data_IF_354112814368
#
_entry.id   IF_354112814368
#
_cell.length_a   1.000
_cell.length_b   1.000
_cell.length_c   1.000
_cell.angle_alpha   90.00
_cell.angle_beta   90.00
_cell.angle_gamma   90.00
#
_symmetry.space_group_name_H-M   'P 1'
#
loop_
_entity.id
_entity.type
_entity.pdbx_description
1 polymer ?
#
# COMPACT_ATOMS: atom_id res chain seq x y z
N UNK A 1 -18.71 -3.25 -8.50
CA UNK A 1 -18.16 -4.37 -7.99
C UNK A 1 -17.46 -4.59 -6.99
N UNK A 2 -17.90 -5.57 -6.32
CA UNK A 2 -17.27 -6.03 -5.16
C UNK A 2 -15.96 -6.39 -4.92
N UNK A 3 -14.75 -5.51 -3.97
CA UNK A 3 -13.49 -6.39 -4.55
C UNK A 3 -12.91 -7.80 -4.33
N UNK A 4 -13.87 -8.40 -3.51
CA UNK A 4 -13.55 -9.76 -3.39
C UNK A 4 -13.74 -10.38 -4.96
N UNK A 5 -14.29 -10.15 -6.33
CA UNK A 5 -14.64 -10.42 -7.42
C UNK A 5 -13.13 -10.00 -8.15
N UNK A 6 -12.23 -9.11 -7.69
CA UNK A 6 -10.99 -8.66 -8.98
C UNK A 6 -9.84 -9.75 -7.95
N UNK A 7 -8.95 -10.02 -8.61
CA UNK A 7 -7.76 -11.12 -7.83
C UNK A 7 -6.89 -9.65 -8.19
N UNK A 8 -5.97 -9.32 -7.12
CA UNK A 8 -5.49 -8.64 -7.07
C UNK A 8 -3.42 -8.89 -6.67
N UNK A 9 -2.71 -8.76 -7.92
CA UNK A 9 -1.14 -9.62 -7.25
C UNK A 9 0.18 -8.94 -7.81
N UNK A 10 0.85 -9.41 -6.97
CA UNK A 10 1.87 -8.46 -6.29
C UNK A 10 2.78 -9.68 -7.46
N UNK A 11 3.97 -9.22 -8.58
CA UNK A 11 5.16 -10.13 -9.46
C UNK A 11 3.82 -11.18 -9.38
N UNK A 12 2.74 -11.38 -10.12
CA UNK A 12 2.36 -12.23 -10.20
C UNK A 12 1.62 -13.35 -9.04
N UNK A 13 2.09 -12.85 -7.72
CA UNK A 13 1.78 -13.68 -6.30
C UNK A 13 0.15 -13.07 -6.14
N UNK A 14 -1.08 -13.64 -5.72
CA UNK A 14 -2.26 -13.25 -5.34
C UNK A 14 -1.89 -12.59 -4.25
N UNK A 15 -2.54 -11.66 -3.62
CA UNK A 15 -2.62 -10.84 -2.22
C UNK A 15 -3.71 -10.77 -1.55
N UNK A 16 -4.74 -11.34 -2.20
CA UNK A 16 -5.80 -10.95 -1.78
C UNK A 16 -6.03 -12.09 -0.88
N UNK A 17 -6.73 -11.50 0.57
CA UNK A 17 -7.32 -12.75 1.50
C UNK A 17 -7.64 -13.66 1.55
N UNK A 18 -7.49 -14.62 2.19
CA UNK A 18 -8.08 -16.16 1.85
C UNK A 18 -9.44 -16.27 2.23
N UNK A 19 -8.96 -15.73 3.41
CA UNK A 19 -10.86 -15.76 4.35
C UNK A 19 -12.21 -14.78 3.52
N UNK A 20 -11.76 -13.63 3.07
CA UNK A 20 -12.95 -12.88 2.73
C UNK A 20 -12.64 -12.32 1.29
N UNK A 21 -11.61 -12.76 0.61
CA UNK A 21 -11.37 -12.36 -0.79
C UNK A 21 -10.92 -10.51 -0.70
N UNK A 22 -10.92 -10.25 -0.15
CA UNK A 22 -10.48 -8.69 -0.25
C UNK A 22 -8.99 -8.40 0.01
N UNK A 23 -8.73 -6.92 -0.60
CA UNK A 23 -7.02 -6.22 -0.34
C UNK A 23 -7.02 -5.84 0.71
N UNK A 24 -6.90 -5.75 2.11
CA UNK A 24 -6.57 -4.55 2.67
C UNK A 24 -5.14 -3.96 2.46
N UNK A 25 -5.34 -2.50 1.11
CA UNK A 25 -4.49 -1.94 1.00
C UNK A 25 -3.51 -1.09 1.93
N UNK A 26 -4.12 -0.75 3.28
CA UNK A 26 -3.23 -0.61 4.47
C UNK A 26 -1.84 -1.42 4.98
N UNK A 27 -2.28 -2.67 4.31
CA UNK A 27 -0.95 -3.61 4.35
C UNK A 27 0.44 -3.45 3.39
N UNK A 28 0.08 -2.99 2.41
CA UNK A 28 0.67 -2.34 1.34
C UNK A 28 0.94 -0.91 1.22
N UNK A 29 1.27 -0.07 2.02
CA UNK A 29 1.79 1.39 2.55
C UNK A 29 2.86 1.31 1.40
N UNK A 30 3.63 2.15 0.88
CA UNK A 30 4.30 2.60 -0.41
C UNK A 30 4.84 1.64 -1.42
N UNK A 31 3.49 0.56 -1.55
CA UNK A 31 3.65 -0.50 -2.65
C UNK A 31 3.76 0.52 -3.90
N UNK A 32 3.08 1.40 -4.39
CA UNK A 32 2.91 2.91 -5.57
C UNK A 32 4.46 2.99 -5.27
N UNK A 33 5.60 3.64 -4.29
CA UNK A 33 6.19 3.77 -4.69
C UNK A 33 7.68 2.71 -5.35
N UNK A 34 7.57 1.61 -5.12
CA UNK A 34 7.81 0.43 -5.80
C UNK A 34 7.55 -0.12 -6.84
N UNK A 35 6.35 0.11 -7.45
CA UNK A 35 5.62 -0.24 -8.81
C UNK A 35 6.65 0.50 -10.12
N UNK A 36 6.53 -0.68 -10.94
CA UNK A 36 7.25 -0.43 -12.29
C UNK A 36 6.07 0.01 -13.09
N UNK A 37 5.01 -0.84 -13.19
CA UNK A 37 4.02 -1.48 -13.74
C UNK A 37 3.18 -1.95 -13.10
N UNK A 38 1.54 -1.62 -13.57
CA UNK A 38 0.57 -2.12 -13.35
C UNK A 38 -0.20 -2.41 -14.34
N UNK A 39 -0.59 -3.92 -14.63
CA UNK A 39 -1.01 -4.88 -15.81
C UNK A 39 -3.08 -4.98 -15.23
N UNK A 40 -3.28 -4.49 -16.11
CA UNK A 40 -4.80 -4.33 -15.91
C UNK A 40 -5.63 -5.46 -16.78
N UNK A 41 -6.34 -6.41 -16.39
CA UNK A 41 -7.61 -7.54 -17.35
C UNK A 41 -8.85 -7.31 -16.39
N UNK A 42 -9.92 -6.96 -17.91
CA UNK A 42 -11.35 -6.23 -17.18
C UNK A 42 -12.14 -7.74 -17.71
N UNK A 43 -13.06 -8.14 -16.55
CA UNK A 43 -13.99 -9.57 -16.86
C UNK A 43 -13.30 -10.78 -17.33
N UNK A 44 -14.21 -11.62 -17.39
CA UNK A 44 -13.41 -13.15 -17.45
C UNK A 44 -12.13 -13.76 -18.18
N UNK A 45 -11.56 -12.45 -18.58
CA UNK A 45 -10.20 -12.54 -19.37
C UNK A 45 -9.60 -13.79 -18.60
N UNK A 46 -8.91 -14.40 -20.09
CA UNK A 46 -8.19 -15.85 -19.82
C UNK A 46 -6.75 -15.24 -18.79
N UNK A 47 -6.60 -14.90 -18.06
CA UNK A 47 -5.75 -14.62 -16.75
C UNK A 47 -4.66 -15.86 -17.07
N UNK A 48 -3.60 -15.72 -17.88
CA UNK A 48 -2.27 -17.08 -17.90
C UNK A 48 -2.11 -17.21 -16.50
N UNK A 49 -2.55 -16.68 -15.18
CA UNK A 49 -2.24 -16.54 -13.66
C UNK A 49 -3.72 -17.42 -13.22
N UNK A 50 -3.83 -18.88 -13.97
CA UNK A 50 -4.49 -19.85 -12.89
C UNK A 50 -5.46 -19.44 -12.56
N UNK A 51 -6.08 -18.08 -11.71
CA UNK A 51 -6.55 -17.89 -10.77
C UNK A 51 -7.94 -17.11 -11.29
N UNK A 52 -9.15 -17.25 -11.28
CA UNK A 52 -10.59 -17.46 -12.04
C UNK A 52 -11.01 -15.86 -11.85
N UNK A 53 -10.96 -14.41 -11.71
CA UNK A 53 -11.98 -13.63 -11.28
C UNK A 53 -12.94 -13.18 -12.49
N UNK A 54 -13.71 -12.87 -11.57
CA UNK A 54 -15.33 -12.38 -12.52
C UNK A 54 -14.74 -10.95 -13.09
N UNK A 55 -14.53 -10.20 -12.39
CA UNK A 55 -14.30 -8.75 -12.22
C UNK A 55 -12.70 -8.43 -12.61
N UNK A 56 -12.27 -9.12 -12.90
CA UNK A 56 -10.96 -9.04 -13.78
C UNK A 56 -9.57 -9.09 -12.88
N UNK A 57 -8.62 -8.97 -12.93
CA UNK A 57 -7.30 -9.15 -12.92
C UNK A 57 -6.32 -7.92 -12.61
N UNK A 58 -5.97 -7.39 -11.69
CA UNK A 58 -4.71 -6.35 -11.68
C UNK A 58 -3.41 -7.46 -10.80
N UNK A 59 -2.15 -7.24 -12.11
CA UNK A 59 -1.05 -7.53 -11.42
C UNK A 59 -0.03 -6.08 -11.36
N UNK A 60 0.58 -6.08 -9.94
CA UNK A 60 1.41 -4.92 -9.81
C UNK A 60 3.06 -5.35 -10.00
N UNK A 61 3.88 -5.39 -10.90
CA UNK A 61 4.70 -5.62 -11.27
C UNK A 61 5.92 -4.50 -10.48
N UNK A 62 6.79 -4.84 -9.69
CA UNK A 62 7.13 -3.81 -8.64
C UNK A 62 9.11 -3.65 -9.79
N UNK A 63 9.99 -3.08 -9.31
CA UNK A 63 11.18 -2.60 -9.76
C UNK A 63 11.77 -3.92 -9.58
N UNK A 64 12.81 -4.24 -10.94
CA UNK A 64 13.57 -5.34 -11.12
C UNK A 64 14.55 -5.33 -11.74
N UNK A 65 15.61 -5.95 -12.19
CA UNK A 65 16.52 -6.09 -13.01
C UNK A 65 16.76 -4.88 -14.18
N UNK A 66 15.19 -4.42 -15.15
CA UNK A 66 15.28 -3.46 -15.95
C UNK A 66 15.53 -2.20 -15.68
N UNK A 67 15.68 -1.90 -14.12
CA UNK A 67 15.43 -0.63 -13.61
C UNK A 67 16.90 -0.14 -13.58
N UNK A 68 17.20 1.30 -13.85
CA UNK A 68 18.06 2.13 -14.80
C UNK A 68 18.92 2.21 -13.28
N UNK A 69 20.51 2.25 -13.16
CA UNK A 69 21.46 2.55 -12.09
C UNK A 69 20.80 3.97 -12.36
N UNK A 70 20.39 4.23 -10.31
CA UNK A 70 20.80 5.33 -10.06
C UNK A 70 19.56 5.07 -8.38
N UNK A 71 19.65 6.80 -7.76
CA UNK A 71 19.04 6.67 -6.57
C UNK A 71 18.23 8.03 -6.82
N UNK A 72 17.10 7.72 -5.99
CA UNK A 72 15.80 8.84 -5.68
C UNK A 72 15.48 9.13 -4.78
N UNK A 73 15.57 10.05 -4.03
CA UNK A 73 15.00 11.14 -3.19
C UNK A 73 13.69 11.79 -3.00
N UNK A 74 12.41 11.83 -2.39
CA UNK A 74 11.59 12.19 -2.12
C UNK A 74 10.88 12.57 -1.02
N UNK A 75 10.38 14.13 -1.29
CA UNK A 75 9.66 14.54 0.18
C UNK A 75 8.37 15.28 -0.08
N UNK A 76 7.42 14.49 0.37
CA UNK A 76 6.02 15.27 0.45
C UNK A 76 5.48 15.75 1.53
N UNK A 77 4.88 17.05 1.20
CA UNK A 77 4.17 17.23 2.87
C UNK A 77 2.73 17.72 2.17
N UNK A 78 1.74 17.53 2.89
CA UNK A 78 0.38 17.29 2.87
C UNK A 78 -0.13 18.34 4.03
N UNK A 79 -1.53 18.50 3.70
CA UNK A 79 -2.21 18.62 4.69
C UNK A 79 -2.50 18.10 6.15
N UNK A 80 -2.63 19.04 7.46
CA UNK A 80 -2.63 18.63 9.05
C UNK A 80 -1.54 17.99 8.96
N UNK A 81 -0.06 18.35 8.56
CA UNK A 81 1.14 17.82 8.93
C UNK A 81 1.45 16.69 8.49
N UNK A 82 0.66 16.00 7.47
CA UNK A 82 1.14 15.03 6.72
C UNK A 82 2.72 15.00 6.15
N UNK A 83 2.87 13.85 6.38
CA UNK A 83 5.10 14.14 5.80
C UNK A 83 5.00 12.57 5.16
N UNK A 84 5.86 12.50 4.35
CA UNK A 84 6.34 11.33 3.76
C UNK A 84 7.92 11.73 3.28
N UNK A 85 8.92 10.87 3.70
CA UNK A 85 10.25 10.35 3.18
C UNK A 85 10.31 9.33 2.26
N UNK A 86 10.60 9.52 1.07
CA UNK A 86 10.76 7.91 0.22
C UNK A 86 12.14 7.72 -0.26
N UNK A 87 13.40 7.40 0.05
CA UNK A 87 14.31 7.26 -0.42
C UNK A 87 14.82 5.58 -1.36
N UNK A 88 15.31 5.70 -2.49
CA UNK A 88 15.50 4.45 -3.34
C UNK A 88 16.81 4.49 -4.57
N UNK A 89 17.12 3.21 -4.33
CA UNK A 89 18.45 2.93 -5.05
C UNK A 89 18.36 1.82 -5.87
N UNK A 90 18.22 1.61 -6.88
CA UNK A 90 18.84 0.48 -7.59
C UNK A 90 20.22 0.66 -8.41
N UNK A 91 20.92 -0.46 -8.45
CA UNK A 91 22.17 -0.79 -9.22
C UNK A 91 22.55 -0.90 -10.52
N UNK A 92 21.12 -0.58 -10.88
CA UNK A 92 20.90 -1.45 -12.16
C UNK A 92 21.53 -2.69 -12.43
N UNK A 93 21.53 -3.39 -13.94
CA UNK A 93 22.31 -4.56 -14.03
C UNK A 93 23.46 -4.49 -14.09
N UNK A 94 24.24 -5.12 -12.98
CA UNK A 94 25.38 -5.17 -13.32
C UNK A 94 26.67 -6.09 -14.70
N UNK A 95 27.56 -5.74 -14.57
CA UNK A 95 28.60 -7.00 -15.27
C UNK A 95 28.35 -8.38 -14.94
N UNK A 96 27.67 -8.63 -13.67
CA UNK A 96 27.84 -10.32 -13.58
C UNK A 96 26.39 -10.49 -13.45
N UNK A 97 25.23 -9.86 -13.98
CA UNK A 97 24.28 -10.00 -14.38
C UNK A 97 23.41 -10.19 -12.91
N UNK A 98 23.76 -9.51 -11.72
CA UNK A 98 22.69 -8.87 -11.19
C UNK A 98 22.21 -7.39 -10.81
N UNK A 99 21.46 -7.76 -10.29
CA UNK A 99 20.64 -6.02 -9.96
C UNK A 99 19.90 -6.31 -8.12
N UNK A 100 20.51 -4.94 -7.58
CA UNK A 100 19.85 -4.64 -6.89
C UNK A 100 18.72 -3.62 -6.32
N UNK A 101 17.63 -3.67 -5.96
CA UNK A 101 16.54 -2.30 -5.53
C UNK A 101 15.88 -2.01 -4.53
N UNK A 102 16.26 -1.15 -4.01
CA UNK A 102 16.01 -0.95 -2.15
C UNK A 102 15.36 -0.01 -2.08
N UNK A 103 14.11 -0.01 -1.70
CA UNK A 103 13.17 1.49 -1.11
C UNK A 103 13.27 1.01 0.53
N UNK A 104 13.49 2.45 1.05
CA UNK A 104 12.25 2.68 2.56
C UNK A 104 11.52 3.62 2.32
N UNK A 105 10.56 4.17 3.18
CA UNK A 105 9.67 5.07 3.07
C UNK A 105 9.13 5.51 4.41
N UNK A 106 9.16 6.42 5.37
CA UNK A 106 8.50 6.72 5.86
C UNK A 106 7.57 7.44 5.67
N UNK A 107 6.16 7.45 6.79
CA UNK A 107 4.79 8.50 6.33
C UNK A 107 4.44 8.47 7.99
N UNK A 108 4.33 9.86 7.63
CA UNK A 108 4.14 10.60 9.30
C UNK A 108 2.47 11.69 9.31
N UNK A 109 2.02 11.52 10.19
CA UNK A 109 1.03 12.87 10.37
C UNK A 109 -0.71 12.55 10.52
N UNK A 110 -1.40 13.70 10.64
CA UNK A 110 -2.59 13.67 11.10
C UNK A 110 -3.89 13.25 9.97
N UNK A 111 -4.59 13.34 9.98
CA UNK A 111 -6.04 13.24 8.87
C UNK A 111 -6.78 14.23 9.10
N UNK A 112 -8.25 14.59 8.43
CA UNK A 112 -9.34 15.59 8.16
C UNK A 112 -9.55 15.39 9.79
N UNK A 113 -10.15 13.80 9.70
CA UNK A 113 -10.73 13.69 11.03
C UNK A 113 -10.17 13.68 12.17
N UNK A 114 -10.59 13.69 12.99
CA UNK A 114 -10.25 13.91 14.90
C UNK A 114 -10.01 12.37 15.41
N UNK A 115 -8.57 12.26 15.35
CA UNK A 115 -8.30 10.84 16.35
C UNK A 115 -7.35 9.71 14.92
N UNK A 116 -7.94 10.62 13.25
CA UNK A 116 -7.62 9.53 12.32
C UNK A 116 -5.62 10.33 12.47
N UNK A 117 -4.87 9.74 12.42
CA UNK A 117 -3.12 9.39 12.03
C UNK A 117 -3.13 8.78 11.42
N UNK A 118 -1.77 8.66 10.45
CA UNK A 118 -0.68 7.88 9.95
C UNK A 118 0.60 7.48 10.60
N UNK A 119 1.63 6.31 11.24
CA UNK A 119 2.53 6.69 11.18
C UNK A 119 2.87 5.09 10.62
N UNK A 120 4.06 5.25 9.42
CA UNK A 120 3.96 4.38 9.16
C UNK A 120 5.46 4.08 8.06
N UNK A 121 6.41 2.77 8.17
CA UNK A 121 7.38 2.90 7.28
C UNK A 121 7.09 1.54 5.92
N UNK A 122 8.17 1.82 5.16
CA UNK A 122 8.01 0.77 3.94
C UNK A 122 9.21 0.50 4.18
N UNK A 123 9.41 -0.42 3.86
CA UNK A 123 10.55 -1.28 3.59
C UNK A 123 10.59 -2.41 2.12
N UNK A 124 11.35 -2.17 0.96
CA UNK A 124 11.38 -2.99 -0.07
C UNK A 124 12.70 -3.35 -0.45
N UNK A 125 12.97 -4.66 -0.50
CA UNK A 125 14.17 -5.31 -0.96
C UNK A 125 14.24 -6.46 -2.28
N UNK A 126 14.51 -5.97 -3.53
CA UNK A 126 14.62 -6.66 -4.77
C UNK A 126 15.65 -7.27 -5.12
N UNK A 127 16.22 -8.64 -5.07
CA UNK A 127 17.53 -8.89 -5.56
C UNK A 127 17.12 -10.13 -6.56
N UNK A 128 17.64 -9.35 -7.77
CA UNK A 128 17.90 -10.23 -9.21
C UNK A 128 19.09 -10.73 -9.60
N UNK A 129 18.92 -12.08 -10.23
CA UNK A 129 20.16 -12.32 -10.74
C UNK A 129 19.81 -13.50 -12.50
N UNK A 130 20.57 -13.06 -13.35
CA UNK A 130 19.78 -13.63 -14.81
C UNK A 130 21.13 -14.75 -14.89
N UNK A 131 20.76 -15.73 -14.82
CA UNK A 131 21.77 -17.03 -15.10
C UNK A 131 22.24 -17.24 -16.52
N UNK A 132 21.27 -17.04 -17.41
CA UNK A 132 21.28 -16.81 -19.29
C UNK A 132 19.82 -16.44 -19.47
N UNK A 133 19.35 -16.32 -20.96
CA UNK A 133 18.57 -15.93 -21.49
C UNK A 133 17.22 -16.57 -21.12
N UNK A 134 17.25 -17.59 -20.46
CA UNK A 134 15.79 -18.67 -20.46
C UNK A 134 15.30 -18.40 -18.92
N UNK A 135 16.60 -18.26 -18.17
CA UNK A 135 17.10 -18.43 -16.29
C UNK A 135 17.16 -17.33 -15.74
N UNK A 136 16.53 -16.74 -15.05
CA UNK A 136 16.63 -15.90 -14.24
C UNK A 136 15.89 -16.32 -12.68
N UNK A 137 16.52 -15.35 -11.53
CA UNK A 137 15.96 -15.91 -10.46
C UNK A 137 15.43 -14.24 -9.55
N UNK A 138 14.64 -14.21 -9.11
CA UNK A 138 13.99 -12.61 -8.33
C UNK A 138 13.80 -13.20 -6.84
N UNK A 139 14.21 -12.37 -6.40
CA UNK A 139 13.85 -12.89 -4.84
C UNK A 139 13.37 -11.06 -4.63
N UNK A 140 12.06 -11.34 -3.76
CA UNK A 140 11.77 -9.71 -3.25
C UNK A 140 11.15 -10.08 -2.08
N UNK A 141 11.16 -8.63 -1.09
CA UNK A 141 10.70 -8.57 -0.03
C UNK A 141 10.04 -7.19 0.53
N UNK A 142 8.95 -7.04 0.92
CA UNK A 142 8.56 -5.89 1.48
C UNK A 142 7.86 -5.85 2.73
N UNK A 143 7.94 -5.25 3.19
CA UNK A 143 7.25 -5.14 4.64
C UNK A 143 6.57 -3.48 4.60
N UNK A 144 5.55 -3.30 5.17
CA UNK A 144 4.61 -2.12 5.35
C UNK A 144 4.03 -1.82 7.04
N UNK A 145 5.25 -1.95 8.18
CA UNK A 145 4.68 -1.88 9.41
C UNK A 145 4.02 -0.42 9.38
N UNK A 146 2.59 -0.35 9.91
CA UNK A 146 2.26 0.70 10.52
C UNK A 146 1.01 0.91 11.65
N UNK A 147 1.10 2.04 12.11
CA UNK A 147 -0.48 2.28 13.22
C UNK A 147 -0.88 3.35 12.17
N UNK A 148 -2.37 3.18 12.54
CA UNK A 148 -2.92 4.75 12.13
C UNK A 148 -4.32 4.61 12.59
N UNK A 149 -5.06 6.15 12.54
CA UNK A 149 -6.37 5.62 13.48
C UNK A 149 -7.60 5.75 12.34
N UNK A 150 -8.58 5.10 12.74
CA UNK A 150 -9.73 4.60 11.65
C UNK A 150 -10.91 5.38 12.22
N UNK A 151 -11.54 5.53 11.11
CA UNK A 151 -13.32 5.75 11.20
C UNK A 151 -13.88 4.89 10.59
N UNK A 152 -14.38 4.43 10.95
CA UNK A 152 -15.56 3.02 10.54
C UNK A 152 -16.78 3.03 10.52
N UNK A 153 -17.35 3.93 11.30
CA UNK A 153 -18.64 4.95 11.93
C UNK A 153 -18.89 5.55 10.91
N UNK A 154 -19.88 5.74 10.21
CA UNK A 154 -20.47 6.94 9.48
C UNK A 154 -21.35 7.43 10.77
N UNK A 155 -21.07 9.05 10.83
CA UNK A 155 -22.31 9.94 10.82
C UNK A 155 -23.76 10.15 10.57
N UNK A 156 -24.35 10.68 11.35
CA UNK A 156 -25.91 11.01 10.39
C UNK A 156 -25.51 12.09 10.65
N UNK A 157 -26.67 12.99 9.40
CA UNK A 157 -26.57 14.30 9.42
C UNK A 157 -26.88 15.19 10.50
N UNK A 158 -27.74 14.78 11.39
CA UNK A 158 -28.05 15.36 12.65
C UNK A 158 -26.79 15.39 13.85
N UNK A 159 -25.87 14.54 13.63
CA UNK A 159 -23.96 14.16 14.30
C UNK A 159 -23.64 15.24 13.68
N UNK A 160 -23.54 15.32 12.47
CA UNK A 160 -22.14 16.45 11.85
C UNK A 160 -22.88 18.06 12.03
N UNK A 161 -24.59 18.24 12.01
CA UNK A 161 -24.94 19.77 12.74
C UNK A 161 -24.74 19.66 13.57
N UNK A 162 -24.43 18.91 15.06
CA UNK A 162 -24.12 19.05 16.36
C UNK A 162 -22.37 18.71 16.80
N UNK A 163 -21.94 17.98 16.13
CA UNK A 163 -20.66 17.87 16.25
C UNK A 163 -19.43 18.24 15.62
N UNK A 164 -19.86 18.64 13.92
CA UNK A 164 -19.12 18.94 13.18
C UNK A 164 -18.53 17.85 12.12
N UNK A 165 -18.31 17.88 11.19
CA UNK A 165 -17.14 17.10 9.79
C UNK A 165 -16.00 16.66 10.40
N UNK A 166 -15.54 16.81 11.39
CA UNK A 166 -14.16 16.50 11.85
C UNK A 166 -14.27 15.34 12.99
N UNK A 167 -15.68 15.63 13.73
CA UNK A 167 -16.05 14.67 14.99
C UNK A 167 -15.50 13.12 14.56
N UNK A 168 -15.40 12.01 15.20
CA UNK A 168 -14.90 10.96 15.25
C UNK A 168 -15.40 9.97 15.87
N UNK A 169 -16.37 9.22 15.63
CA UNK A 169 -17.31 8.39 16.50
C UNK A 169 -16.45 7.58 17.46
N UNK A 170 -15.56 6.85 16.60
CA UNK A 170 -14.29 5.83 16.81
C UNK A 170 -13.41 6.35 17.59
N UNK A 171 -13.09 7.12 17.42
CA UNK A 171 -12.36 8.12 18.53
C UNK A 171 -12.50 8.69 19.61
N UNK A 172 -13.95 8.58 19.75
CA UNK A 172 -14.83 9.43 21.06
C UNK A 172 -14.58 10.48 21.78
N UNK A 173 -13.75 11.36 21.45
CA UNK A 173 -13.20 12.91 21.87
C UNK A 173 -14.10 13.86 20.93
N UNK A 174 -14.11 14.57 21.55
CA UNK A 174 -14.48 16.17 21.13
C UNK A 174 -14.30 17.29 21.70
N UNK A 175 -13.72 18.07 20.99
CA UNK A 175 -12.24 19.03 21.91
C UNK A 175 -11.27 18.99 22.55
N UNK A 176 -11.14 17.59 22.93
CA UNK A 176 -10.48 16.96 23.87
C UNK A 176 -11.34 16.40 25.32
N UNK A 177 -12.44 16.38 25.36
CA UNK A 177 -13.70 15.84 26.07
C UNK A 177 -13.82 14.77 25.63
N UNK A 178 -14.03 13.65 26.50
CA UNK A 178 -14.73 12.49 26.28
C UNK A 178 -15.66 12.47 26.29
N UNK A 179 -16.45 12.36 24.87
CA UNK A 179 -18.03 12.14 24.58
C UNK A 179 -18.72 10.89 24.55
N UNK A 180 -18.03 9.58 23.47
CA UNK A 180 -18.38 8.34 23.88
C UNK A 180 -17.41 7.26 24.10
N UNK A 181 -17.26 6.27 24.57
CA UNK A 181 -16.16 5.76 24.93
C UNK A 181 -15.50 5.52 23.51
N UNK A 182 -14.03 5.85 23.73
CA UNK A 182 -12.65 4.90 21.94
C UNK A 182 -12.91 3.70 21.73
N UNK A 183 -13.51 3.51 20.36
CA UNK A 183 -13.47 2.22 20.02
C UNK A 183 -11.93 2.05 19.44
N UNK A 184 -11.39 0.95 20.22
CA UNK A 184 -10.13 0.92 20.17
C UNK A 184 -10.24 -0.75 19.23
N UNK A 185 -9.79 0.31 17.34
CA UNK A 185 -9.30 -0.66 16.44
C UNK A 185 -8.10 -0.12 16.55
N UNK A 186 -7.09 -0.87 16.47
CA UNK A 186 -5.39 -0.87 16.09
C UNK A 186 -5.24 -1.73 15.92
N UNK A 187 -5.00 -1.66 14.79
CA UNK A 187 -3.83 -2.54 13.64
C UNK A 187 -2.43 -2.05 13.48
#
# INVERSE_FOLDING_TARGET
FAQENITVMINGVPVNDMENGKVYWSNWNGLGDVTSAMQVVRGLGASKLAIGSIGGTINIVTKSIDSKKGGSYLQQVSDYGQFKETISYNTGRTKNDWAVSLLYSRTDGKGYVDGSYVNANTYFVSISKEFNENNSLVLTAVGAPQKHGQRDQYLTPDEVDQYGHQYNRDWGYLNGEELNGRNNFYH
#
